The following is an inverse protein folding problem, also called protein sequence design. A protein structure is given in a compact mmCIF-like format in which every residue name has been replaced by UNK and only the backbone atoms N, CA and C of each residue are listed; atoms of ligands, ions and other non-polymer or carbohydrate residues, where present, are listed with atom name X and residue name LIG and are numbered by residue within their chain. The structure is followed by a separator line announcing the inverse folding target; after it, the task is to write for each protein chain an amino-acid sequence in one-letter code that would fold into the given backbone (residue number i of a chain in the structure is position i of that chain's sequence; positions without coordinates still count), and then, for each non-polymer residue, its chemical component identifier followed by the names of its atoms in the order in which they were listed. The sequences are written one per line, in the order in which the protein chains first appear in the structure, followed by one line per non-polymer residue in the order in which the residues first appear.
data_IF_241281751819
#
_entry.id   IF_241281751819
#
_cell.length_a   1.000
_cell.length_b   1.000
_cell.length_c   1.000
_cell.angle_alpha   90.00
_cell.angle_beta   90.00
_cell.angle_gamma   90.00
#
_symmetry.space_group_name_H-M   'P 1'
#
loop_
_entity.id
_entity.type
_entity.pdbx_description
1 polymer ?
#
# COMPACT_ATOMS: atom_id res chain seq x y z
N UNK A 1 7.23 -9.54 2.08
CA UNK A 1 6.72 -7.84 2.61
C UNK A 1 5.58 -7.52 1.32
N UNK A 2 4.28 -7.55 1.86
CA UNK A 2 3.73 -7.21 1.19
C UNK A 2 2.42 -6.15 1.78
N UNK A 3 1.95 -5.10 1.61
CA UNK A 3 1.16 -4.60 2.83
C UNK A 3 0.27 -4.05 1.55
N UNK A 4 -0.90 -3.78 2.49
CA UNK A 4 -2.53 -3.66 1.59
C UNK A 4 -3.17 -2.66 2.33
N UNK A 5 -3.49 -1.23 1.60
CA UNK A 5 -3.93 -0.14 1.24
C UNK A 5 -5.63 -0.16 0.94
N UNK A 6 -6.00 0.62 1.82
CA UNK A 6 -7.82 0.26 1.80
C UNK A 6 -7.86 1.76 0.99
N UNK A 7 -8.53 1.68 0.13
CA UNK A 7 -8.99 2.82 -0.70
C UNK A 7 -7.76 4.08 -2.21
N UNK A 8 -7.90 3.93 -2.73
CA UNK A 8 -7.49 4.41 -3.78
C UNK A 8 -7.36 6.26 -4.27
N UNK A 9 -5.92 6.58 -3.71
CA UNK A 9 -5.57 7.93 -4.20
C UNK A 9 -5.70 8.34 -5.80
N UNK A 10 -4.98 8.93 -6.24
CA UNK A 10 -4.30 9.59 -8.11
C UNK A 10 -3.24 8.42 -7.50
N UNK A 11 -2.76 7.26 -8.25
CA UNK A 11 -1.68 6.27 -8.01
C UNK A 11 -0.85 6.78 -8.48
N UNK A 12 -0.74 7.59 -9.84
CA UNK A 12 0.43 8.27 -10.83
C UNK A 12 1.42 9.75 -10.16
N UNK A 13 0.16 10.67 -9.17
CA UNK A 13 0.96 11.66 -8.15
C UNK A 13 1.25 10.62 -7.33
N UNK A 14 0.85 9.73 -6.42
CA UNK A 14 1.42 8.87 -5.00
C UNK A 14 2.43 8.10 -5.44
N UNK A 15 2.85 7.65 -6.51
CA UNK A 15 4.19 7.16 -6.92
C UNK A 15 4.99 7.96 -7.26
N UNK A 16 4.48 8.81 -8.16
CA UNK A 16 5.65 10.23 -8.63
C UNK A 16 6.30 11.10 -7.09
N UNK A 17 5.64 10.99 -6.43
CA UNK A 17 5.68 12.01 -5.32
C UNK A 17 6.46 11.25 -4.20
N UNK A 18 6.58 10.31 -4.15
CA UNK A 18 6.68 8.99 -2.93
C UNK A 18 7.88 9.16 -2.65
N UNK A 19 8.59 9.24 -1.64
CA UNK A 19 10.12 9.52 -1.06
C UNK A 19 10.16 8.06 -1.00
N UNK A 20 11.48 8.26 -1.38
CA UNK A 20 12.43 7.01 -2.32
C UNK A 20 12.53 6.38 -1.20
N UNK A 21 12.70 7.01 0.36
CA UNK A 21 12.55 5.74 1.58
C UNK A 21 11.19 4.53 1.38
N UNK A 22 10.02 5.53 1.31
CA UNK A 22 8.92 4.45 1.11
C UNK A 22 8.21 4.32 0.10
N UNK A 23 9.12 4.51 -1.12
CA UNK A 23 8.61 4.37 -2.66
C UNK A 23 7.92 2.93 -2.72
N UNK A 24 7.05 2.50 -3.02
CA UNK A 24 6.89 1.18 -3.45
C UNK A 24 7.18 0.33 -5.04
N UNK A 25 7.92 -0.88 -4.29
CA UNK A 25 8.59 -1.77 -5.30
C UNK A 25 7.43 -2.80 -6.42
N UNK A 26 6.31 -2.79 -5.57
CA UNK A 26 4.97 -3.44 -6.49
C UNK A 26 3.53 -2.53 -5.90
N UNK A 27 2.96 -2.07 -7.13
CA UNK A 27 1.40 -1.17 -6.79
C UNK A 27 0.47 -1.79 -7.96
N UNK A 28 -0.32 -2.76 -7.03
CA UNK A 28 -1.70 -3.62 -7.81
C UNK A 28 -2.66 -3.11 -7.53
N UNK A 29 -3.38 -2.25 -8.14
CA UNK A 29 -5.07 -2.14 -7.63
C UNK A 29 -6.04 -3.15 -8.13
N UNK A 30 -6.83 -3.40 -6.69
CA UNK A 30 -8.49 -3.90 -7.25
C UNK A 30 -9.47 -3.03 -6.64
N UNK A 31 -10.41 -2.61 -8.04
CA UNK A 31 -11.21 -1.83 -7.72
C UNK A 31 -10.64 -0.29 -6.70
N UNK A 32 -10.97 -0.27 -5.53
CA UNK A 32 -10.67 0.54 -4.81
C UNK A 32 -9.15 -0.28 -3.33
N UNK A 33 -9.20 -1.03 -3.49
CA UNK A 33 -7.79 -1.89 -2.96
C UNK A 33 -6.73 -2.15 -3.23
N UNK A 34 -5.82 -1.60 -3.06
CA UNK A 34 -3.94 -1.61 -3.74
C UNK A 34 -3.47 -2.21 -2.34
N UNK A 35 -2.89 -3.61 -3.19
CA UNK A 35 -1.95 -4.53 -3.03
C UNK A 35 -0.15 -3.52 -3.36
N UNK A 36 0.09 -3.38 -2.28
CA UNK A 36 1.74 -2.39 -2.52
C UNK A 36 3.08 -3.52 -2.04
N UNK A 37 4.25 -3.25 -2.10
CA UNK A 37 5.40 -4.21 -1.57
C UNK A 37 6.22 -2.84 -1.36
N UNK A 38 6.37 -2.35 -0.32
CA UNK A 38 7.26 -1.56 0.26
C UNK A 38 8.67 -1.78 1.64
N UNK A 39 9.21 -1.04 2.09
CA UNK A 39 10.50 -1.58 2.75
C UNK A 39 9.97 -1.89 4.09
N UNK A 40 9.95 -2.65 4.64
CA UNK A 40 9.40 -2.83 6.40
C UNK A 40 9.85 -2.07 7.51
N UNK A 41 8.39 -1.24 7.81
CA UNK A 41 9.32 -0.30 8.89
C UNK A 41 8.42 0.84 7.88
N UNK A 42 8.52 1.30 7.22
CA UNK A 42 8.26 2.05 6.15
C UNK A 42 6.89 2.35 5.50
N UNK A 43 6.30 1.65 5.63
CA UNK A 43 4.31 1.63 5.73
C UNK A 43 3.77 2.90 6.12
N UNK A 44 3.85 2.74 7.38
CA UNK A 44 3.35 4.15 7.83
C UNK A 44 3.26 5.25 7.09
N UNK A 45 4.71 5.49 7.01
CA UNK A 45 5.41 6.64 6.12
C UNK A 45 4.56 6.94 4.72
N UNK A 46 4.57 5.55 4.02
CA UNK A 46 3.58 5.63 2.71
C UNK A 46 2.22 6.01 3.20
N UNK A 47 1.60 5.57 3.81
CA UNK A 47 -0.12 5.87 4.18
C UNK A 47 -0.36 6.91 4.94
N UNK A 48 0.31 7.84 5.42
CA UNK A 48 0.84 9.16 5.57
C UNK A 48 1.19 9.95 4.44
N UNK A 49 1.91 9.95 3.48
CA UNK A 49 1.87 10.52 2.49
C UNK A 49 0.71 10.12 1.19
N UNK A 50 0.20 8.85 1.27
CA UNK A 50 -1.06 8.73 0.48
C UNK A 50 -2.10 9.51 1.24
N UNK A 51 -2.31 9.34 2.22
CA UNK A 51 -3.18 10.73 2.68
C UNK A 51 -2.99 12.26 2.64
N UNK A 52 -1.59 12.77 2.38
CA UNK A 52 -1.50 14.11 1.76
C UNK A 52 -1.81 14.17 0.25
N UNK A 53 -1.57 13.23 -0.75
CA UNK A 53 -2.08 13.17 -1.53
C UNK A 53 -2.86 13.58 -2.22
N UNK A 54 -4.07 13.18 -1.27
CA UNK A 54 -5.80 13.49 -1.30
C UNK A 54 -5.92 15.02 -0.40
N UNK A 55 -5.93 15.90 -1.15
CA UNK A 55 -5.93 17.39 -1.15
C UNK A 55 -7.40 17.39 -0.71
N UNK A 56 -8.84 16.22 -1.00
CA UNK A 56 -10.16 17.05 -0.79
C UNK A 56 -10.54 16.11 0.69
N UNK A 57 -9.55 15.23 1.70
CA UNK A 57 -9.15 14.85 2.96
C UNK A 57 -10.46 14.07 2.72
N UNK A 58 -11.17 14.06 1.80
CA UNK A 58 -12.73 12.65 1.31
C UNK A 58 -12.01 10.91 1.57
N UNK A 59 -10.70 10.89 1.34
CA UNK A 59 -10.41 9.18 1.32
C UNK A 59 -9.49 9.56 2.59
N UNK A 60 -9.39 8.55 3.39
CA UNK A 60 -8.48 7.71 4.70
C UNK A 60 -8.11 6.90 3.96
N UNK A 61 -6.57 6.76 3.58
CA UNK A 61 -5.58 5.41 3.42
C UNK A 61 -5.39 4.93 4.67
N UNK A 62 -5.71 3.55 5.33
CA UNK A 62 -5.25 2.88 6.31
C UNK A 62 -4.28 1.53 5.55
N UNK A 63 -3.40 0.90 6.35
CA UNK A 63 -2.39 -0.40 5.79
C UNK A 63 -3.14 -1.64 6.68
N UNK A 64 -2.65 -2.65 6.19
CA UNK A 64 -2.21 -4.00 6.80
C UNK A 64 -1.08 -4.69 6.27
N UNK A 65 -0.34 -5.30 7.60
CA UNK A 65 1.48 -5.82 7.42
C UNK A 65 1.18 -6.72 7.39
N UNK A 66 1.65 -7.89 6.10
CA UNK A 66 2.12 -9.29 6.36
C UNK A 66 2.17 -9.86 7.65
N UNK A 67 2.19 -10.38 8.00
CA UNK A 67 1.43 -11.96 9.54
C UNK A 67 2.36 -13.11 8.62
N UNK A 68 3.49 -13.69 9.28
CA UNK A 68 3.92 -14.91 8.85
C UNK A 68 3.82 -15.05 7.67
N UNK A 69 4.26 -14.40 5.90
CA UNK A 69 4.11 -14.83 5.45
C UNK A 69 2.66 -14.73 4.43
N UNK A 70 1.80 -14.37 5.16
CA UNK A 70 0.58 -14.28 4.93
C UNK A 70 0.34 -12.73 4.86
N UNK A 71 -0.83 -12.14 4.20
CA UNK A 71 -1.75 -11.62 4.04
C UNK A 71 -3.14 -11.33 3.13
N UNK A 72 -4.25 -11.14 3.90
CA UNK A 72 -5.45 -11.70 3.56
C UNK A 72 -5.84 -10.21 2.74
N UNK A 73 -6.39 -10.49 1.51
CA UNK A 73 -6.81 -9.31 0.66
C UNK A 73 -7.67 -9.74 0.07
N UNK A 74 -8.67 -8.78 -0.44
CA UNK A 74 -10.09 -8.94 -0.46
C UNK A 74 -10.65 -10.66 0.19
N UNK A 75 -11.30 -11.45 -0.98
CA UNK A 75 -11.41 -12.96 -0.85
C UNK A 75 -10.72 -14.26 -1.04
N UNK A 76 -8.95 -13.48 -1.17
CA UNK A 76 -8.25 -14.28 -1.30
C UNK A 76 -6.86 -14.05 -0.07
N UNK A 77 -6.46 -15.18 -0.05
CA UNK A 77 -5.14 -15.65 1.01
C UNK A 77 -4.07 -14.82 0.06
N UNK A 78 -3.18 -14.28 -0.19
CA UNK A 78 -1.29 -14.14 -0.97
C UNK A 78 -0.64 -14.72 0.38
N UNK A 79 -0.29 -15.32 0.07
CA UNK A 79 1.14 -16.26 -0.08
C UNK A 79 2.38 -16.14 -0.66
N UNK A 80 3.42 -15.87 0.15
CA UNK A 80 4.78 -15.63 -0.43
C UNK A 80 5.61 -16.77 -0.36
N UNK A 81 5.87 -17.19 -1.53
CA UNK A 81 6.55 -18.34 -2.02
C UNK A 81 7.92 -18.25 -1.60
N UNK A 82 8.78 -18.69 -0.64
CA UNK A 82 10.19 -18.85 -0.73
C UNK A 82 10.82 -19.61 -1.38
N UNK A 83 11.84 -19.51 -2.41
CA UNK A 83 12.14 -20.21 -3.25
C UNK A 83 12.90 -21.24 -2.94
#
# INVERSE_FOLDING_TARGET
MAYFVKRGVNEQQAIATSPITCAPKLWKRYVDDILEIVRKGHVNQLTEHLNTVDTTGSIKNTNEEEAEGKIPFLNSLIVRKED
#
